data_IF_509491012820
#
_entry.id   IF_509491012820
#
_cell.length_a   1.000
_cell.length_b   1.000
_cell.length_c   1.000
_cell.angle_alpha   90.00
_cell.angle_beta   90.00
_cell.angle_gamma   90.00
#
_symmetry.space_group_name_H-M   'P 1'
#
loop_
_entity.id
_entity.type
_entity.pdbx_description
1 polymer ?
#
# COMPACT_ATOMS: atom_id res chain seq x y z
N UNK A 1 12.57 -1.09 -4.45
CA UNK A 1 11.06 -1.14 -4.44
C UNK A 1 10.00 -2.23 -5.34
N UNK A 2 9.29 -2.43 -5.07
CA UNK A 2 8.10 -3.64 -5.90
C UNK A 2 7.19 -2.98 -6.21
N UNK A 3 6.27 -3.71 -7.26
CA UNK A 3 4.82 -2.62 -7.46
C UNK A 3 3.91 -3.66 -7.26
N UNK A 4 2.44 -3.55 -7.81
CA UNK A 4 1.80 -4.68 -7.68
C UNK A 4 0.90 -4.41 -9.33
N UNK A 5 1.10 -4.98 -10.15
CA UNK A 5 0.76 -4.78 -11.17
C UNK A 5 -0.37 -5.91 -12.02
N UNK A 6 -0.47 -7.12 -11.08
CA UNK A 6 -1.60 -7.93 -11.23
C UNK A 6 -2.79 -7.29 -10.39
N UNK A 7 -2.23 -6.78 -9.32
CA UNK A 7 -3.39 -5.64 -8.33
C UNK A 7 -4.18 -4.80 -9.30
N UNK A 8 -3.20 -3.83 -9.92
CA UNK A 8 -2.93 -2.49 -10.73
C UNK A 8 -4.76 -3.14 -11.70
N UNK A 9 -3.97 -4.16 -12.47
CA UNK A 9 -4.71 -5.01 -13.59
C UNK A 9 -6.23 -5.21 -13.14
N UNK A 10 -6.56 -5.43 -12.66
CA UNK A 10 -7.70 -6.19 -11.98
C UNK A 10 -8.88 -4.80 -11.12
N UNK A 11 -7.97 -4.13 -10.09
CA UNK A 11 -8.59 -3.02 -9.72
C UNK A 11 -8.91 -2.01 -10.75
N UNK A 12 -8.35 -1.56 -11.78
CA UNK A 12 -8.72 -0.88 -13.19
C UNK A 12 -9.62 -1.47 -13.88
N UNK A 13 -9.76 -3.29 -14.18
CA UNK A 13 -10.79 -3.29 -14.97
C UNK A 13 -12.34 -3.15 -14.17
N UNK A 14 -12.02 -3.23 -12.89
CA UNK A 14 -13.20 -3.51 -12.13
C UNK A 14 -13.77 -1.36 -11.84
N UNK A 15 -13.06 -0.98 -12.10
CA UNK A 15 -13.38 0.39 -12.01
C UNK A 15 -13.98 0.60 -13.17
N UNK A 16 -13.42 0.71 -14.47
CA UNK A 16 -13.75 0.17 -15.91
C UNK A 16 -15.20 -0.03 -16.19
N UNK A 17 -15.54 -1.57 -15.58
CA UNK A 17 -16.68 -2.20 -15.16
C UNK A 17 -17.89 -1.47 -15.06
N UNK A 18 -18.14 -0.90 -13.74
CA UNK A 18 -18.01 -0.06 -13.20
C UNK A 18 -18.20 1.32 -12.61
N UNK A 19 -17.69 2.09 -14.02
CA UNK A 19 -17.62 3.06 -14.50
C UNK A 19 -16.49 4.02 -13.40
N UNK A 20 -16.07 3.62 -12.46
CA UNK A 20 -15.69 4.52 -11.85
C UNK A 20 -14.02 5.02 -12.23
N UNK A 21 -14.42 6.45 -12.03
CA UNK A 21 -13.21 7.32 -12.40
C UNK A 21 -12.25 7.26 -10.91
N UNK A 22 -10.96 6.31 -11.54
CA UNK A 22 -9.87 6.56 -10.61
C UNK A 22 -8.75 7.24 -10.57
N UNK A 23 -9.08 8.59 -11.44
CA UNK A 23 -8.07 9.86 -11.11
C UNK A 23 -9.09 10.81 -10.19
N UNK A 24 -10.55 11.42 -10.10
CA UNK A 24 -11.07 11.65 -9.52
C UNK A 24 -11.16 11.42 -7.87
N UNK A 25 -10.52 12.62 -7.24
CA UNK A 25 -10.28 12.66 -5.78
C UNK A 25 -11.65 12.37 -5.42
N UNK A 26 -11.65 11.20 -4.29
CA UNK A 26 -13.05 10.92 -3.24
C UNK A 26 -13.99 9.82 -4.60
N UNK A 27 -13.73 9.74 -5.59
CA UNK A 27 -14.14 8.39 -6.03
C UNK A 27 -14.26 7.29 -5.44
N UNK A 28 -15.34 6.14 -5.52
CA UNK A 28 -15.77 5.47 -4.34
C UNK A 28 -16.96 4.53 -4.53
N UNK A 29 -16.15 3.42 -4.86
CA UNK A 29 -16.80 2.42 -5.21
C UNK A 29 -16.78 1.47 -4.21
N UNK A 30 -18.13 0.33 -4.01
CA UNK A 30 -18.70 -0.33 -2.88
C UNK A 30 -19.02 -1.58 -4.22
N UNK A 31 -18.78 -2.66 -3.75
CA UNK A 31 -19.03 -3.81 -4.45
C UNK A 31 -19.60 -5.04 -3.04
N UNK A 32 -20.49 -5.67 -3.69
CA UNK A 32 -21.24 -7.19 -2.54
C UNK A 32 -20.85 -8.09 -3.71
N UNK A 33 -20.29 -9.46 -3.07
CA UNK A 33 -20.70 -10.73 -3.16
C UNK A 33 -20.76 -11.11 -1.96
N UNK A 34 -21.86 -12.46 -2.48
CA UNK A 34 -22.64 -13.21 -1.70
C UNK A 34 -21.21 -14.15 -0.80
N UNK A 35 -21.65 -14.17 0.23
CA UNK A 35 -20.44 -15.50 0.71
C UNK A 35 -18.54 -14.73 0.63
N UNK A 36 -19.04 -13.44 0.23
CA UNK A 36 -17.46 -12.82 0.33
C UNK A 36 -17.01 -11.64 0.89
N UNK A 37 -17.99 -10.94 1.24
CA UNK A 37 -17.90 -9.58 1.99
C UNK A 37 -18.38 -8.49 1.24
N UNK A 38 -17.73 -7.35 1.41
CA UNK A 38 -17.72 -6.24 0.51
C UNK A 38 -16.17 -5.83 0.48
N UNK A 39 -16.04 -5.23 -1.23
CA UNK A 39 -14.66 -4.80 -1.54
C UNK A 39 -14.95 -3.12 -1.66
N UNK A 40 -14.48 -2.42 -0.94
CA UNK A 40 -14.68 -0.52 -1.37
C UNK A 40 -12.94 -0.59 -2.21
N UNK A 41 -12.95 0.18 -3.21
CA UNK A 41 -12.05 0.94 -3.74
C UNK A 41 -12.24 2.27 -3.75
N UNK A 42 -11.75 3.20 -3.42
CA UNK A 42 -11.87 4.98 -3.10
C UNK A 42 -10.30 5.62 -3.75
N UNK A 43 -10.39 6.36 -4.11
CA UNK A 43 -9.33 7.23 -4.17
C UNK A 43 -9.33 8.13 -2.83
N UNK A 44 -8.38 8.12 -2.18
CA UNK A 44 -8.55 9.09 -1.39
C UNK A 44 -7.35 10.15 -1.21
N UNK A 45 -7.23 10.76 -2.71
CA UNK A 45 -7.15 11.90 -2.72
C UNK A 45 -5.20 11.84 -3.72
N UNK A 46 -5.06 12.96 -4.43
CA UNK A 46 -3.44 13.26 -4.82
C UNK A 46 -2.95 13.56 -3.77
N UNK A 47 -1.45 12.80 -3.66
CA UNK A 47 -0.67 13.11 -3.29
C UNK A 47 0.27 13.40 -4.01
N UNK A 48 1.50 13.83 -3.87
CA UNK A 48 3.14 14.86 -4.73
C UNK A 48 3.43 13.84 -6.11
N UNK A 49 3.11 11.96 -5.71
CA UNK A 49 3.14 11.28 -6.77
C UNK A 49 2.02 10.80 -7.46
N UNK A 50 1.26 11.04 -6.87
CA UNK A 50 -0.67 10.57 -7.88
C UNK A 50 -1.24 10.17 -6.64
N UNK A 51 -2.53 9.57 -7.33
CA UNK A 51 -3.26 9.19 -6.29
C UNK A 51 -2.74 8.03 -5.07
N UNK A 52 -3.98 8.01 -4.24
CA UNK A 52 -3.85 7.57 -3.32
C UNK A 52 -5.04 6.46 -3.57
N UNK A 53 -4.66 5.19 -3.72
CA UNK A 53 -5.98 4.28 -3.96
C UNK A 53 -6.28 3.21 -2.55
N UNK A 54 -7.45 3.21 -2.19
CA UNK A 54 -7.58 2.03 -1.00
C UNK A 54 -8.10 1.07 -1.72
N UNK A 55 -7.57 -0.48 -1.48
CA UNK A 55 -8.22 -1.43 -2.09
C UNK A 55 -8.84 -2.58 -0.74
N UNK A 56 -10.23 -2.20 0.09
CA UNK A 56 -10.27 -2.89 0.77
C UNK A 56 -11.26 -3.33 0.97
N UNK A 57 -10.96 -4.96 1.55
CA UNK A 57 -12.25 -6.38 1.96
C UNK A 57 -12.69 -6.00 3.25
N UNK A 58 -14.04 -5.78 3.18
CA UNK A 58 -14.87 -5.61 4.25
C UNK A 58 -15.63 -7.16 4.79
N UNK A 59 -14.77 -7.78 5.75
CA UNK A 59 -15.76 -8.57 6.39
C UNK A 59 -16.67 -8.85 6.96
N UNK A 60 -17.76 -9.23 7.45
CA UNK A 60 -18.64 -9.35 8.67
C UNK A 60 -18.29 -10.10 10.02
N UNK A 61 -18.29 -9.67 11.25
CA UNK A 61 -17.30 -9.88 12.12
C UNK A 61 -18.32 -9.74 13.42
N UNK A 62 -19.28 -10.57 13.70
CA UNK A 62 -20.62 -10.46 14.33
C UNK A 62 -22.01 -9.73 14.00
N UNK A 63 -22.20 -8.19 14.08
CA UNK A 63 -22.86 -7.32 13.60
C UNK A 63 -22.25 -6.31 12.80
N UNK A 64 -20.85 -6.29 12.99
CA UNK A 64 -20.05 -4.84 12.60
C UNK A 64 -19.00 -5.30 10.92
N UNK A 65 -18.66 -4.91 10.42
CA UNK A 65 -17.76 -4.88 9.06
C UNK A 65 -16.86 -4.20 9.39
N UNK A 66 -15.99 -4.80 9.29
CA UNK A 66 -14.69 -4.90 9.59
C UNK A 66 -13.35 -4.85 8.36
N UNK A 67 -12.38 -3.88 7.90
CA UNK A 67 -11.91 -3.46 6.90
C UNK A 67 -10.31 -5.10 7.13
N UNK A 68 -10.46 -6.70 6.52
CA UNK A 68 -9.83 -6.83 6.40
C UNK A 68 -9.51 -8.20 5.20
N UNK A 69 -8.46 -8.09 4.18
CA UNK A 69 -7.22 -6.75 4.32
C UNK A 69 -7.79 -5.27 3.81
N UNK A 70 -6.55 -4.40 3.93
CA UNK A 70 -7.09 -2.84 3.45
C UNK A 70 -5.73 -2.62 3.02
N UNK A 71 -5.18 -2.33 1.59
CA UNK A 71 -3.99 -2.36 1.11
C UNK A 71 -4.04 -0.57 0.36
N UNK A 72 -3.68 0.60 0.57
CA UNK A 72 -3.06 1.68 -0.28
C UNK A 72 -2.27 1.64 -0.94
N UNK A 73 -2.12 2.31 -2.23
CA UNK A 73 -1.26 1.83 -3.04
C UNK A 73 -1.12 3.13 -3.59
N UNK A 74 0.35 4.19 -4.12
CA UNK A 74 -0.12 5.09 -4.90
C UNK A 74 0.09 5.07 -6.40
N UNK A 75 -0.37 5.53 -7.16
CA UNK A 75 -1.03 5.07 -8.90
C UNK A 75 -0.17 5.26 -9.66
N UNK A 76 0.71 6.45 -9.03
CA UNK A 76 1.35 7.52 -10.12
C UNK A 76 2.77 6.85 -9.86
N UNK A 77 3.43 6.29 -9.17
CA UNK A 77 4.77 6.41 -9.34
C UNK A 77 5.29 5.28 -10.75
N UNK A 78 6.60 6.32 -10.94
CA UNK A 78 7.43 5.95 -11.61
C UNK A 78 8.92 5.71 -11.54
N UNK A 79 9.46 4.36 -11.78
CA UNK A 79 10.80 3.74 -11.44
C UNK A 79 11.60 4.51 -12.38
N UNK A 80 12.97 4.96 -11.63
CA UNK A 80 14.02 5.64 -12.09
C UNK A 80 14.27 5.48 -13.71
N UNK A 81 14.05 3.66 -14.18
CA UNK A 81 14.11 3.03 -15.28
C UNK A 81 13.12 3.13 -16.14
N UNK A 82 12.21 3.49 -15.87
CA UNK A 82 11.33 3.90 -16.75
C UNK A 82 11.43 5.74 -17.95
N UNK A 83 11.81 5.18 -18.92
CA UNK A 83 11.20 5.61 -20.35
C UNK A 83 10.10 6.38 -20.44
N UNK A 84 10.30 7.57 -21.08
CA UNK A 84 9.50 8.52 -21.76
C UNK A 84 8.24 7.58 -22.20
N UNK A 85 7.29 7.53 -22.14
CA UNK A 85 5.95 6.70 -22.60
C UNK A 85 5.15 5.74 -21.50
N UNK A 86 6.23 4.94 -20.69
CA UNK A 86 5.53 4.16 -19.60
C UNK A 86 4.93 4.45 -18.83
N UNK A 87 4.24 3.49 -18.54
CA UNK A 87 2.72 3.66 -17.65
C UNK A 87 3.22 3.43 -16.42
N UNK A 88 2.69 4.61 -15.41
CA UNK A 88 2.63 4.24 -14.18
C UNK A 88 2.37 3.10 -13.81
N UNK A 89 2.66 2.60 -12.52
CA UNK A 89 2.54 1.38 -11.70
C UNK A 89 2.48 1.45 -10.55
N UNK A 90 1.31 1.23 -10.15
CA UNK A 90 0.71 0.74 -8.11
C UNK A 90 2.04 0.42 -7.28
N UNK A 91 2.52 1.33 -6.79
CA UNK A 91 3.40 1.06 -5.56
C UNK A 91 2.45 0.94 -4.28
N UNK A 92 2.70 -0.44 -3.48
CA UNK A 92 1.65 -0.42 -2.20
C UNK A 92 2.44 0.44 -0.96
N UNK A 93 2.00 0.94 -0.48
CA UNK A 93 2.55 2.31 0.67
C UNK A 93 1.85 1.46 2.19
N UNK A 94 0.73 1.37 2.38
CA UNK A 94 -0.21 0.88 3.95
C UNK A 94 -0.52 -0.50 3.67
N UNK A 95 -0.72 -0.81 5.20
CA UNK A 95 -1.51 -2.31 5.04
C UNK A 95 -2.11 -1.98 6.42
N UNK A 96 -3.62 -2.55 6.43
CA UNK A 96 -4.10 -2.51 7.59
C UNK A 96 -5.03 -4.12 7.70
N UNK A 97 -4.70 -5.19 8.77
CA UNK A 97 -5.24 -6.20 9.01
C UNK A 97 -6.32 -6.26 10.45
N UNK A 98 -7.62 -6.73 10.35
CA UNK A 98 -7.83 -7.02 11.53
C UNK A 98 -6.84 -7.40 12.82
N UNK A 99 -6.29 -7.99 12.95
CA UNK A 99 -5.59 -8.73 13.83
C UNK A 99 -3.87 -8.29 13.76
N UNK A 100 -3.55 -7.85 12.72
CA UNK A 100 -2.16 -7.55 12.46
C UNK A 100 -1.95 -6.15 12.52
N UNK A 101 -3.10 -4.85 12.33
CA UNK A 101 -3.11 -3.17 12.90
C UNK A 101 -2.50 -2.51 11.22
N UNK A 102 -2.83 -1.57 11.99
CA UNK A 102 -2.35 -0.55 10.48
C UNK A 102 -0.73 -1.10 10.25
N UNK A 103 0.08 -0.43 9.29
CA UNK A 103 1.42 -0.12 9.09
C UNK A 103 1.92 0.64 7.89
N UNK A 104 2.67 1.37 7.85
CA UNK A 104 3.15 2.50 6.92
C UNK A 104 3.95 2.02 6.09
N UNK A 105 4.52 1.41 5.22
CA UNK A 105 6.17 0.80 4.87
C UNK A 105 6.81 1.69 3.78
N UNK A 106 5.69 2.67 3.23
CA UNK A 106 6.20 4.52 2.38
C UNK A 106 5.42 5.39 2.43
N UNK A 107 5.74 6.52 2.44
CA UNK A 107 5.42 7.42 2.47
C UNK A 107 5.40 9.05 1.30
N UNK A 108 4.70 9.35 0.97
CA UNK A 108 4.60 10.75 -0.06
C UNK A 108 5.13 11.70 0.81
N UNK A 109 6.35 11.87 0.43
CA UNK A 109 6.76 13.35 0.98
C UNK A 109 6.40 14.50 0.14
N UNK A 110 5.62 15.35 1.04
CA UNK A 110 5.03 16.19 0.44
C UNK A 110 5.66 17.60 0.27
N UNK A 111 7.02 17.69 0.40
CA UNK A 111 7.57 18.42 0.47
C UNK A 111 8.50 18.63 -0.65
N UNK A 112 8.90 17.12 -0.98
CA UNK A 112 9.97 17.19 -2.24
C UNK A 112 9.76 16.06 -3.47
N UNK A 113 8.24 16.03 -3.65
CA UNK A 113 7.77 14.93 -4.34
C UNK A 113 8.31 13.93 -4.54
N UNK A 114 8.82 13.65 -3.37
CA UNK A 114 9.77 12.43 -3.21
C UNK A 114 9.05 10.97 -2.43
N UNK A 115 9.56 9.94 -2.38
CA UNK A 115 9.18 8.64 -1.63
C UNK A 115 9.67 9.11 -0.48
N UNK A 116 9.41 8.65 1.08
CA UNK A 116 10.16 8.23 2.27
C UNK A 116 10.13 6.55 2.43
N UNK A 117 10.90 5.77 2.49
CA UNK A 117 10.52 4.14 2.49
C UNK A 117 11.34 4.37 3.95
N UNK A 118 10.53 3.96 5.09
CA UNK A 118 10.24 3.68 6.12
C UNK A 118 10.86 1.98 6.41
N UNK A 119 10.23 1.58 5.73
CA UNK A 119 10.49 -0.52 5.74
C UNK A 119 10.53 -0.58 4.27
N UNK A 120 11.75 -0.89 3.53
CA UNK A 120 12.04 -1.74 2.10
C UNK A 120 11.61 -2.95 2.19
N UNK A 121 11.81 -3.67 2.63
CA UNK A 121 11.44 -5.07 2.88
C UNK A 121 10.26 -5.34 2.98
N UNK A 122 9.46 -4.83 4.31
CA UNK A 122 8.22 -4.97 4.31
C UNK A 122 7.02 -4.21 3.21
N UNK A 123 7.49 -3.26 2.29
CA UNK A 123 6.93 -2.77 1.26
C UNK A 123 7.16 -3.51 0.41
N UNK A 124 8.36 -4.32 -0.05
CA UNK A 124 8.65 -5.25 -1.04
C UNK A 124 7.66 -6.84 -0.68
N UNK A 125 7.54 -6.79 0.54
CA UNK A 125 6.55 -8.08 1.07
C UNK A 125 5.22 -7.44 0.72
N UNK A 126 4.86 -6.54 1.19
CA UNK A 126 3.37 -6.29 0.76
C UNK A 126 3.27 -5.92 -0.65
N UNK A 127 3.91 -5.51 -1.33
CA UNK A 127 4.12 -5.61 -2.94
C UNK A 127 3.59 -7.36 -3.62
N UNK A 128 4.32 -7.92 -2.97
CA UNK A 128 4.19 -9.45 -3.44
C UNK A 128 2.43 -10.09 -2.64
N UNK A 129 2.20 -9.47 -1.59
CA UNK A 129 0.99 -10.04 -1.17
C UNK A 129 -0.03 -9.28 -1.85
N UNK A 130 0.14 -7.99 -1.89
CA UNK A 130 -1.31 -7.55 -2.76
C UNK A 130 -0.70 -7.98 -4.29
N UNK A 131 0.37 -8.55 -5.03
CA UNK A 131 -0.37 -8.96 -6.35
C UNK A 131 -0.60 -10.59 -5.91
N UNK A 132 0.15 -11.77 -5.07
CA UNK A 132 0.11 -12.59 -5.77
C UNK A 132 -1.35 -13.46 -4.64
N UNK A 133 -1.56 -12.78 -3.23
CA UNK A 133 -2.52 -12.83 -2.83
C UNK A 133 -3.98 -12.16 -2.98
N UNK A 134 -3.91 -10.76 -2.85
CA UNK A 134 -4.88 -10.05 -3.50
C UNK A 134 -5.49 -9.95 -4.18
N UNK A 135 -4.72 -9.49 -5.62
CA UNK A 135 -5.06 -9.74 -6.77
C UNK A 135 -5.64 -11.27 -7.23
N UNK A 136 -5.70 -11.89 -6.59
CA UNK A 136 -5.79 -13.29 -7.27
C UNK A 136 -7.00 -14.08 -6.67
N UNK A 137 -7.16 -13.60 -5.36
CA UNK A 137 -8.67 -13.74 -4.11
C UNK A 137 -9.56 -12.92 -5.13
N UNK A 138 -9.35 -11.80 -5.75
CA UNK A 138 -10.02 -10.55 -6.41
C UNK A 138 -10.90 -11.78 -7.47
N UNK A 139 -9.79 -11.86 -8.79
CA UNK A 139 -9.96 -12.97 -9.67
C UNK A 139 -10.96 -14.00 -9.20
N UNK A 140 -10.32 -14.80 -8.75
CA UNK A 140 -10.70 -16.60 -7.92
C UNK A 140 -11.95 -16.24 -7.47
N UNK A 141 -12.63 -15.71 -6.66
CA UNK A 141 -13.87 -15.23 -6.27
C UNK A 141 -14.88 -14.98 -7.50
N UNK A 142 -14.64 -14.00 -8.13
CA UNK A 142 -14.69 -13.60 -9.43
C UNK A 142 -15.90 -12.05 -9.35
N UNK A 143 -14.96 -11.25 -8.62
CA UNK A 143 -15.56 -10.02 -8.10
C UNK A 143 -15.53 -9.03 -9.45
N UNK A 144 -14.66 -8.90 -9.87
CA UNK A 144 -14.66 -8.56 -11.39
C UNK A 144 -16.10 -9.01 -12.39
N UNK A 145 -16.51 -10.44 -12.28
CA UNK A 145 -17.85 -10.83 -12.94
C UNK A 145 -18.97 -10.73 -12.28
N UNK A 146 -19.20 -11.19 -11.20
CA UNK A 146 -19.98 -11.57 -10.27
C UNK A 146 -20.88 -10.39 -9.26
N UNK A 147 -19.59 -9.50 -9.31
CA UNK A 147 -20.06 -8.55 -7.53
C UNK A 147 -20.62 -7.82 -7.73
N UNK A 148 -21.52 -6.86 -7.22
CA UNK A 148 -22.96 -6.13 -7.16
C UNK A 148 -22.44 -5.22 -6.67
N UNK A 149 -22.13 -3.54 -7.69
CA UNK A 149 -22.45 -2.35 -7.01
C UNK A 149 -23.55 -2.12 -5.71
N UNK A 150 -22.68 -1.31 -4.74
CA UNK A 150 -23.92 -1.34 -3.71
C UNK A 150 -23.95 0.45 -3.48
N UNK A 151 -24.95 1.38 -3.58
CA UNK A 151 -24.84 2.47 -2.99
C UNK A 151 -25.01 3.25 -1.88
N UNK A 152 -25.15 2.15 -0.92
CA UNK A 152 -25.02 2.39 0.59
C UNK A 152 -24.33 3.16 0.72
N UNK A 153 -23.59 3.96 1.93
CA UNK A 153 -22.06 4.37 2.09
C UNK A 153 -22.05 3.32 3.30
N UNK A 154 -20.93 2.67 3.57
CA UNK A 154 -20.70 2.18 4.98
C UNK A 154 -19.49 2.69 5.29
N UNK A 155 -19.87 3.23 6.39
CA UNK A 155 -18.84 4.11 7.25
C UNK A 155 -17.24 3.34 7.43
N UNK A 156 -16.34 3.42 7.02
CA UNK A 156 -15.33 3.70 6.79
C UNK A 156 -14.79 4.32 8.30
N UNK A 157 -13.76 3.34 8.88
CA UNK A 157 -13.45 3.82 10.39
C UNK A 157 -12.36 4.86 9.70
N UNK A 158 -12.00 5.84 10.56
CA UNK A 158 -10.65 6.55 10.42
C UNK A 158 -10.04 6.46 11.04
N UNK A 159 -8.76 6.76 10.55
CA UNK A 159 -7.18 6.06 11.12
C UNK A 159 -7.38 6.16 12.51
N UNK A 160 -8.20 7.59 12.92
CA UNK A 160 -8.02 7.54 14.94
C UNK A 160 -8.32 6.51 15.55
N UNK A 161 -10.31 6.02 14.93
CA UNK A 161 -10.67 5.11 15.63
C UNK A 161 -9.80 3.62 14.90
N UNK A 162 -9.43 3.32 14.29
CA UNK A 162 -8.41 1.98 13.87
C UNK A 162 -7.58 1.97 14.93
N UNK A 163 -6.60 3.18 14.99
CA UNK A 163 -5.63 3.48 16.40
C UNK A 163 -6.55 3.54 17.98
N UNK A 164 -7.51 3.77 18.35
CA UNK A 164 -8.40 4.07 19.30
C UNK A 164 -8.40 2.81 19.66
N UNK A 165 -8.79 1.54 18.85
CA UNK A 165 -9.07 0.40 18.97
C UNK A 165 -8.19 -0.68 19.89
N UNK A 166 -7.13 -0.70 20.43
CA UNK A 166 -6.12 -1.02 21.05
C UNK A 166 -5.53 -1.99 20.25
N UNK A 167 -5.68 -1.66 19.33
CA UNK A 167 -4.76 -2.04 18.04
C UNK A 167 -3.12 -1.81 17.94
N UNK A 168 -2.35 -2.54 18.81
CA UNK A 168 -0.99 -1.54 19.17
C UNK A 168 -0.36 -1.74 17.33
N UNK A 169 0.03 -0.08 16.71
CA UNK A 169 0.68 0.47 16.44
C UNK A 169 1.77 0.17 16.61
N UNK A 170 2.90 -1.38 16.41
CA UNK A 170 4.16 -1.28 16.29
C UNK A 170 5.05 -0.46 15.61
N UNK A 171 5.30 0.85 15.89
CA UNK A 171 6.20 1.76 15.47
C UNK A 171 7.28 0.63 15.69
N UNK A 172 7.86 0.16 15.00
CA UNK A 172 9.17 -0.11 14.55
C UNK A 172 10.14 0.45 15.59
N UNK A 173 10.32 0.17 16.99
CA UNK A 173 11.48 0.47 17.55
C UNK A 173 12.57 1.67 16.68
N UNK A 174 12.70 2.55 17.18
CA UNK A 174 13.84 3.54 16.14
C UNK A 174 15.01 2.35 16.16
N UNK A 175 15.13 1.69 15.27
CA UNK A 175 16.26 1.13 15.43
C UNK A 175 17.76 2.03 15.35
N UNK A 176 18.33 2.26 16.40
CA UNK A 176 19.42 2.58 17.00
C UNK A 176 20.71 2.44 15.91
N UNK A 177 20.04 3.54 14.57
CA UNK A 177 20.90 3.47 13.42
C UNK A 177 22.23 4.49 13.70
N UNK A 178 22.04 5.07 14.63
CA UNK A 178 23.44 6.25 15.18
C UNK A 178 24.01 5.45 16.11
N UNK A 179 25.10 4.58 15.83
CA UNK A 179 26.37 4.47 16.75
C UNK A 179 27.09 3.79 15.92
N UNK A 180 27.10 2.58 16.10
CA UNK A 180 28.48 1.84 14.85
C UNK A 180 29.37 2.25 13.92
N UNK A 181 28.83 2.80 12.98
CA UNK A 181 29.87 3.33 11.89
C UNK A 181 30.79 4.65 12.24
N UNK A 182 30.67 5.42 13.49
CA UNK A 182 31.68 6.19 13.98
C UNK A 182 33.03 5.87 14.20
N UNK A 183 33.17 4.69 14.88
CA UNK A 183 34.51 3.53 15.24
C UNK A 183 35.20 3.10 14.29
N UNK A 184 35.27 3.00 12.62
CA UNK A 184 36.13 2.21 11.91
C UNK A 184 36.78 3.90 10.85
N UNK A 185 37.15 4.59 11.41
CA UNK A 185 38.16 5.46 10.37
C UNK A 185 38.92 6.07 12.32
N UNK A 186 40.23 5.16 12.43
CA UNK A 186 41.84 5.53 12.86
C UNK A 186 42.28 4.43 13.11
N UNK A 187 43.11 4.08 12.38
CA UNK A 187 44.42 3.23 12.28
C UNK A 187 43.62 2.39 10.38
N UNK A 188 45.09 2.35 9.68
CA UNK A 188 46.46 2.20 10.19
C UNK A 188 46.99 2.54 8.78
N UNK A 189 47.47 3.84 8.44
CA UNK A 189 48.46 4.38 7.58
C UNK A 189 50.17 3.92 8.18
N UNK A 190 49.86 2.75 8.01
CA UNK A 190 51.40 1.84 8.11
C UNK A 190 52.09 2.24 6.78
N UNK A 191 53.46 3.19 6.68
CA UNK A 191 54.23 2.91 5.51
C UNK A 191 54.98 1.88 5.63
N UNK A 192 55.48 1.59 4.28
CA UNK A 192 56.36 0.52 3.45
C UNK A 192 57.03 1.66 2.85
N UNK A 193 58.20 1.97 3.83
CA UNK A 193 59.61 2.23 3.15
C UNK A 193 60.65 1.02 2.37
N UNK A 194 60.58 1.69 1.37
CA UNK A 194 61.64 0.79 0.06
C UNK A 194 63.06 0.26 0.96
N UNK A 195 63.38 -1.22 0.55
CA UNK A 195 64.42 -1.19 -0.31
C UNK A 195 64.76 -2.17 -1.16
N UNK A 196 65.07 -1.54 -2.38
CA UNK A 196 66.61 -1.82 -2.54
C UNK A 196 66.95 -3.42 -3.19
#
# INVERSE_FOLDING_TARGET
MKTAPELQHIVEQIAQKHGLDLDRPGAYLRLQLEGHGQLVIENLGAGALGARISVTNYIEVGSDYVADPQVVVCSAYRTEDASEGTQPVWLPLEFTELFGGWRLYAELDQTNDGLLLHDPVGQSELAQYSDRVLARNLIRHGWLERAERRNTPVRSWTQEEICARDIRVETLPEHHLDKENSQRKEGDYGNHEAAA
#
